data_IF_921237648636
#
_entry.id   IF_921237648636
#
_cell.length_a   1.000
_cell.length_b   1.000
_cell.length_c   1.000
_cell.angle_alpha   90.00
_cell.angle_beta   90.00
_cell.angle_gamma   90.00
#
_symmetry.space_group_name_H-M   'P 1'
#
loop_
_entity.id
_entity.type
_entity.pdbx_description
1 polymer ?
#
# COMPACT_ATOMS: atom_id res chain seq x y z
N UNK A 1 18.93 -2.27 -15.29
CA UNK A 1 18.65 -2.75 -15.44
C UNK A 1 17.36 -2.57 -16.08
N UNK A 2 17.28 -2.36 -16.56
CA UNK A 2 15.70 -2.14 -16.64
C UNK A 2 15.58 -3.42 -16.82
N UNK A 3 14.68 -3.73 -16.35
CA UNK A 3 14.72 -4.27 -16.77
C UNK A 3 13.99 -4.47 -17.86
N UNK A 4 13.43 -3.99 -18.06
CA UNK A 4 13.39 -4.27 -18.58
C UNK A 4 12.46 -4.43 -19.40
N UNK A 5 12.28 -4.73 -19.52
CA UNK A 5 10.88 -4.19 -20.08
C UNK A 5 10.49 -5.48 -20.39
N UNK A 6 10.14 -6.12 -21.00
CA UNK A 6 9.11 -7.33 -20.82
C UNK A 6 9.16 -8.22 -19.50
N UNK A 7 10.04 -8.33 -19.24
CA UNK A 7 10.52 -9.39 -18.31
C UNK A 7 9.66 -8.67 -16.78
N UNK A 8 9.69 -7.44 -16.88
CA UNK A 8 9.51 -6.04 -15.90
C UNK A 8 7.66 -6.15 -16.12
N UNK A 9 7.45 -6.10 -17.20
CA UNK A 9 5.43 -6.17 -17.50
C UNK A 9 5.02 -7.02 -17.75
N UNK A 10 5.81 -7.91 -17.44
CA UNK A 10 5.24 -9.92 -17.33
C UNK A 10 4.96 -9.88 -15.17
N UNK A 11 5.71 -9.56 -14.93
CA UNK A 11 6.14 -9.61 -13.54
C UNK A 11 5.09 -9.30 -12.77
N UNK A 12 5.33 -7.96 -13.30
CA UNK A 12 3.85 -6.78 -12.63
C UNK A 12 2.54 -7.21 -12.96
N UNK A 13 2.19 -7.80 -14.25
CA UNK A 13 1.07 -7.90 -14.27
C UNK A 13 0.42 -9.44 -13.57
N UNK A 14 1.34 -10.45 -13.26
CA UNK A 14 1.42 -11.52 -12.34
C UNK A 14 1.33 -11.25 -11.17
N UNK A 15 2.02 -10.01 -10.77
CA UNK A 15 1.97 -9.96 -9.54
C UNK A 15 0.59 -9.03 -8.94
N UNK A 16 -0.05 -8.26 -9.59
CA UNK A 16 -1.48 -7.74 -9.87
C UNK A 16 -1.90 -8.68 -9.66
N UNK A 17 -2.55 -9.49 -10.47
CA UNK A 17 -3.41 -10.82 -10.71
C UNK A 17 -3.65 -11.31 -9.24
N UNK A 18 -2.24 -11.51 -8.88
CA UNK A 18 -2.12 -12.33 -7.28
C UNK A 18 -2.64 -11.46 -6.40
N UNK A 19 -2.49 -9.84 -6.40
CA UNK A 19 -2.85 -9.08 -5.06
C UNK A 19 -4.42 -8.83 -5.26
N UNK A 20 -5.02 -8.94 -6.42
CA UNK A 20 -6.46 -8.91 -6.78
C UNK A 20 -7.31 -10.43 -6.19
N UNK A 21 -6.80 -11.36 -6.70
CA UNK A 21 -7.16 -12.89 -5.98
C UNK A 21 -7.37 -12.71 -4.30
N UNK A 22 -6.05 -12.39 -3.91
CA UNK A 22 -5.89 -12.32 -2.75
C UNK A 22 -6.96 -11.13 -2.03
N UNK A 23 -7.23 -9.82 -3.05
CA UNK A 23 -7.93 -9.01 -2.04
C UNK A 23 -9.46 -9.50 -1.80
N UNK A 24 -9.86 -10.00 -3.13
CA UNK A 24 -11.22 -10.59 -3.40
C UNK A 24 -11.34 -11.36 -2.74
N UNK A 25 -11.00 -12.60 -2.16
CA UNK A 25 -10.79 -13.82 -1.43
C UNK A 25 -11.03 -13.50 0.29
N UNK A 26 -10.22 -12.50 0.72
CA UNK A 26 -10.37 -11.81 2.20
C UNK A 26 -11.89 -11.07 2.37
N UNK A 27 -11.72 -10.57 0.55
CA UNK A 27 -13.38 -9.78 1.23
C UNK A 27 -14.23 -10.50 1.29
N UNK A 28 -14.22 -11.42 0.49
CA UNK A 28 -15.10 -12.97 0.28
C UNK A 28 -15.45 -12.97 1.77
N UNK A 29 -14.64 -13.16 2.41
CA UNK A 29 -14.56 -13.76 3.78
C UNK A 29 -15.61 -12.86 4.89
N UNK A 30 -15.59 -12.02 4.50
CA UNK A 30 -16.33 -11.22 5.60
C UNK A 30 -16.12 -10.59 6.91
N UNK A 31 -14.86 -10.97 7.21
CA UNK A 31 -14.31 -11.06 8.51
C UNK A 31 -13.42 -9.95 8.75
N UNK A 32 -12.73 -9.44 7.62
CA UNK A 32 -11.61 -8.50 7.36
C UNK A 32 -11.99 -7.03 6.52
N UNK A 33 -11.21 -5.97 6.91
CA UNK A 33 -10.91 -5.54 5.86
C UNK A 33 -9.49 -5.39 5.03
N UNK A 34 -9.49 -4.82 3.71
CA UNK A 34 -8.14 -4.57 3.25
C UNK A 34 -8.06 -3.34 3.01
N UNK A 35 -6.71 -3.02 2.86
CA UNK A 35 -6.09 -1.68 2.26
C UNK A 35 -5.21 -2.57 1.00
N UNK A 36 -5.23 -2.10 0.25
CA UNK A 36 -4.15 -1.97 -1.01
C UNK A 36 -2.94 -0.93 -1.16
N UNK A 37 -1.91 -1.06 -1.03
CA UNK A 37 -0.70 -0.15 -1.30
C UNK A 37 -0.24 -0.27 -2.46
N UNK A 38 0.51 0.38 -3.12
CA UNK A 38 0.84 0.69 -4.61
C UNK A 38 2.01 1.34 -4.59
N UNK A 39 3.13 0.91 -4.90
CA UNK A 39 3.86 2.39 -5.07
C UNK A 39 4.39 2.93 -5.89
N UNK A 40 4.36 4.05 -6.09
CA UNK A 40 4.55 4.63 -7.45
C UNK A 40 6.17 5.61 -7.79
N UNK A 41 6.48 6.33 -6.39
CA UNK A 41 8.19 6.51 -6.76
C UNK A 41 8.59 6.66 -5.02
N UNK A 42 10.38 6.80 -5.17
CA UNK A 42 10.76 6.94 -4.11
C UNK A 42 11.73 7.48 -4.85
N UNK A 43 12.46 7.69 -3.14
CA UNK A 43 14.00 8.64 -3.12
C UNK A 43 14.97 7.65 -2.32
N UNK A 44 15.92 7.95 -2.73
CA UNK A 44 16.91 7.01 -2.27
C UNK A 44 17.95 8.18 -1.28
N UNK A 45 18.58 7.34 -0.71
CA UNK A 45 19.95 8.38 0.12
C UNK A 45 21.15 6.82 0.51
N UNK A 46 22.25 7.48 0.55
CA UNK A 46 22.88 6.68 0.45
C UNK A 46 22.47 5.52 0.53
N UNK A 47 22.13 4.82 -1.10
CA UNK A 47 21.58 3.72 -0.82
C UNK A 47 20.71 2.81 -0.63
N UNK A 48 19.83 3.82 0.87
CA UNK A 48 19.08 3.68 1.43
C UNK A 48 17.60 4.07 0.66
N UNK A 49 16.59 3.38 1.35
CA UNK A 49 15.15 4.38 1.04
C UNK A 49 15.07 5.20 1.84
N UNK A 50 15.09 6.93 1.39
CA UNK A 50 14.68 7.65 2.56
C UNK A 50 13.51 7.79 2.08
N UNK A 51 12.54 7.88 1.10
CA UNK A 51 11.09 8.36 0.96
C UNK A 51 10.11 7.59 0.09
N UNK A 52 8.96 7.37 -0.07
CA UNK A 52 8.37 6.90 -0.96
C UNK A 52 6.65 7.48 -1.02
N UNK A 53 6.04 7.33 -2.41
CA UNK A 53 4.83 8.23 -2.61
C UNK A 53 4.23 6.80 -2.81
N UNK A 54 3.16 6.52 -1.98
CA UNK A 54 2.27 5.15 -2.04
C UNK A 54 1.04 5.72 -2.55
N UNK A 55 0.09 4.52 -3.37
CA UNK A 55 -1.34 5.02 -3.88
C UNK A 55 -2.06 4.09 -2.66
N UNK A 56 -3.18 4.68 -1.66
CA UNK A 56 -3.56 3.16 -1.86
C UNK A 56 -5.30 2.97 -1.65
N UNK A 57 -6.10 2.16 -1.62
CA UNK A 57 -6.98 1.89 -2.01
C UNK A 57 -7.63 0.89 -0.76
N UNK A 58 -9.25 1.50 0.00
CA UNK A 58 -9.75 0.22 0.51
C UNK A 58 -10.89 -0.73 0.10
N UNK A 59 -11.22 -1.17 0.96
CA UNK A 59 -12.14 -1.92 0.25
C UNK A 59 -12.74 -2.28 -0.77
N UNK A 60 -13.34 -1.10 -0.86
CA UNK A 60 -13.94 -0.62 -2.06
C UNK A 60 -13.23 -0.12 -3.54
N UNK A 61 -14.03 -0.11 -4.56
CA UNK A 61 -13.34 0.00 -5.95
C UNK A 61 -13.25 1.27 -6.63
N UNK A 62 -13.33 2.46 -5.23
CA UNK A 62 -12.85 3.73 -5.90
C UNK A 62 -11.65 4.37 -6.00
N UNK A 63 -11.76 5.56 -5.78
CA UNK A 63 -10.75 6.51 -6.40
C UNK A 63 -9.41 6.22 -5.06
N UNK A 64 -8.34 6.04 -5.55
CA UNK A 64 -7.17 5.90 -4.56
C UNK A 64 -6.66 6.73 -4.08
N UNK A 65 -6.18 6.75 -3.05
CA UNK A 65 -5.78 7.86 -1.74
C UNK A 65 -4.53 7.93 -2.56
N UNK A 66 -3.58 8.73 -1.31
CA UNK A 66 -2.24 9.12 -1.45
C UNK A 66 -1.78 9.15 -0.17
N UNK A 67 -0.26 8.67 0.08
CA UNK A 67 0.38 8.76 1.56
C UNK A 67 1.85 8.77 0.93
N UNK A 68 2.70 9.60 1.60
CA UNK A 68 4.14 9.81 1.58
C UNK A 68 4.35 9.27 2.67
N UNK A 69 5.59 8.42 2.42
CA UNK A 69 6.51 8.16 3.41
C UNK A 69 7.53 8.24 3.97
N UNK A 70 8.26 8.98 5.31
CA UNK A 70 9.15 9.26 5.27
C UNK A 70 10.38 8.41 6.19
N UNK A 71 10.44 7.41 5.30
CA UNK A 71 11.16 6.74 6.12
C UNK A 71 12.23 7.33 6.54
N UNK A 72 13.47 8.02 6.49
CA UNK A 72 14.54 8.51 7.52
C UNK A 72 14.14 8.94 8.77
N UNK A 73 13.03 9.75 8.76
CA UNK A 73 12.15 10.31 10.28
C UNK A 73 11.07 9.28 10.68
N UNK A 74 11.19 8.43 10.19
CA UNK A 74 9.94 7.47 10.34
C UNK A 74 8.08 8.28 10.64
N UNK A 75 8.03 9.11 10.01
CA UNK A 75 6.72 9.67 9.70
C UNK A 75 6.14 8.99 8.65
N UNK A 76 4.98 9.83 8.44
CA UNK A 76 3.90 9.26 7.20
C UNK A 76 2.84 10.47 6.87
N UNK A 77 2.75 11.05 5.62
CA UNK A 77 1.54 12.15 5.58
C UNK A 77 0.06 11.68 4.57
N UNK A 78 -0.64 11.71 5.30
CA UNK A 78 -1.98 11.78 4.02
C UNK A 78 -2.16 12.36 3.27
N UNK A 79 -1.68 12.48 2.08
CA UNK A 79 -1.65 13.90 0.91
C UNK A 79 -3.36 13.59 0.69
N UNK A 80 -3.96 12.78 0.28
CA UNK A 80 -5.69 12.26 -0.14
C UNK A 80 -6.32 11.08 0.62
N UNK A 81 -7.05 11.29 0.80
CA UNK A 81 -7.63 10.36 1.38
C UNK A 81 -8.56 9.10 0.05
N UNK A 82 -8.11 7.60 0.06
CA UNK A 82 -8.74 7.20 -0.79
C UNK A 82 -10.12 7.31 -0.64
N UNK A 83 -11.46 6.67 -1.72
CA UNK A 83 -12.87 6.65 -1.37
C UNK A 83 -13.07 5.54 -0.46
N UNK A 84 -13.77 5.49 0.56
CA UNK A 84 -14.23 4.85 1.51
C UNK A 84 -14.06 5.13 2.67
N UNK A 85 -12.66 5.91 2.78
CA UNK A 85 -11.69 6.42 4.11
C UNK A 85 -12.32 7.43 4.32
N UNK A 86 -12.41 7.88 5.91
CA UNK A 86 -12.88 9.16 6.45
C UNK A 86 -11.57 10.25 6.85
N UNK A 87 -11.90 11.25 6.84
CA UNK A 87 -10.76 12.17 7.82
C UNK A 87 -10.95 12.04 9.43
N UNK A 88 -11.67 11.52 9.75
CA UNK A 88 -12.07 11.45 11.18
C UNK A 88 -11.41 10.21 11.26
N UNK A 89 -11.58 9.20 10.95
CA UNK A 89 -10.89 7.74 11.62
C UNK A 89 -9.62 7.43 10.36
N UNK A 90 -10.05 7.60 9.39
CA UNK A 90 -8.40 7.19 8.20
C UNK A 90 -8.22 6.13 8.90
N UNK A 91 -9.01 5.04 8.98
CA UNK A 91 -8.39 3.66 9.51
C UNK A 91 -7.81 2.73 8.70
N UNK A 92 -7.88 2.99 6.84
CA UNK A 92 -7.64 2.01 6.04
C UNK A 92 -6.00 3.03 5.72
N UNK A 93 -5.64 4.44 5.69
CA UNK A 93 -4.70 5.10 5.74
C UNK A 93 -3.71 4.40 7.04
N UNK A 94 -4.24 4.30 8.09
CA UNK A 94 -3.52 4.47 9.39
C UNK A 94 -2.97 3.14 8.97
N UNK A 95 -3.75 1.95 8.98
CA UNK A 95 -3.44 0.64 8.75
C UNK A 95 -2.31 0.52 7.78
N UNK A 96 -2.42 1.37 6.65
CA UNK A 96 -1.52 0.85 5.52
C UNK A 96 0.36 1.71 6.37
N UNK A 97 -0.18 2.79 7.13
CA UNK A 97 1.06 3.50 7.88
C UNK A 97 1.87 2.53 9.04
N UNK A 98 0.81 1.83 9.66
CA UNK A 98 1.18 1.55 10.38
C UNK A 98 2.17 -0.19 10.12
N UNK A 99 1.51 -0.48 8.83
CA UNK A 99 2.15 -1.63 8.36
C UNK A 99 3.62 -1.63 8.10
N UNK A 100 3.54 -0.17 7.00
CA UNK A 100 4.98 -0.20 6.22
C UNK A 100 6.07 0.58 6.89
N UNK A 101 5.67 1.39 8.04
CA UNK A 101 6.71 1.82 9.40
C UNK A 101 7.39 0.20 10.18
N UNK A 102 7.00 -0.80 9.72
CA UNK A 102 7.50 -1.73 10.65
C UNK A 102 8.53 -2.69 9.57
N UNK A 103 8.51 -2.44 8.05
CA UNK A 103 8.67 -3.57 7.69
C UNK A 103 10.52 -3.21 7.51
N UNK A 104 11.31 -4.26 6.91
CA UNK A 104 12.46 -4.42 6.57
C UNK A 104 12.93 -3.41 4.83
N UNK A 105 13.77 -2.78 5.09
CA UNK A 105 14.11 -2.10 3.95
C UNK A 105 13.61 -2.86 2.45
N UNK A 106 14.07 -4.17 2.27
CA UNK A 106 14.23 -5.25 1.34
C UNK A 106 12.20 -5.11 0.86
N UNK A 107 11.46 -4.55 1.94
CA UNK A 107 9.64 -4.46 1.24
C UNK A 107 9.35 -3.22 1.55
N UNK A 108 10.38 -2.14 1.63
CA UNK A 108 9.33 -0.63 2.20
C UNK A 108 8.73 -0.43 0.81
N UNK A 109 8.79 -0.84 -0.87
CA UNK A 109 8.64 -0.54 -1.74
C UNK A 109 7.82 -1.72 -2.48
N UNK A 110 7.64 -2.68 -1.90
CA UNK A 110 6.84 -3.29 -2.30
C UNK A 110 5.35 -2.99 -2.31
N UNK A 111 4.19 -3.77 -3.41
CA UNK A 111 2.93 -3.15 -3.78
C UNK A 111 2.41 -4.37 -2.86
N UNK A 112 1.32 -3.98 -2.24
CA UNK A 112 0.58 -5.58 -0.99
C UNK A 112 -0.91 -5.03 -0.44
N UNK A 113 -1.67 -6.11 -0.48
CA UNK A 113 -2.76 -6.26 -0.14
C UNK A 113 -2.68 -6.62 2.05
N UNK A 114 -3.14 -5.99 2.36
CA UNK A 114 -2.68 -5.58 4.16
C UNK A 114 -4.40 -5.55 4.55
N UNK A 115 -4.37 -7.17 5.13
CA UNK A 115 -5.49 -7.29 5.71
C UNK A 115 -5.94 -6.89 7.56
N UNK A 116 -6.77 -6.49 7.83
CA UNK A 116 -7.11 -5.90 9.14
C UNK A 116 -8.65 -6.23 9.73
N UNK A 117 -8.60 -6.40 10.89
CA UNK A 117 -10.39 -7.04 11.61
C UNK A 117 -11.28 -6.18 11.56
N UNK A 118 -12.19 -6.60 10.79
CA UNK A 118 -13.43 -5.64 10.29
C UNK A 118 -14.16 -5.16 11.65
N UNK A 119 -14.76 -4.41 11.89
CA UNK A 119 -15.83 -3.90 12.96
C UNK A 119 -14.94 -3.77 14.35
N UNK A 120 -13.27 -3.90 14.46
CA UNK A 120 -12.94 -3.26 15.58
C UNK A 120 -12.91 -1.73 15.85
N UNK A 121 -13.23 -1.24 16.64
CA UNK A 121 -13.18 0.06 16.37
C UNK A 121 -11.61 0.48 17.28
#
# INVERSE_FOLDING_TARGET
MDFEGTTASGAERFYRRTLDKLRLKLLESGLVHTVTLKQIKCRKRNKKIAAAVHLYQTDNDGEWGEIRFDFENGTAEIVRLADGDTMKSNIFAKTAIRYKQGLPEARLLKSVVVPFWKGRA
#
